data_IF_351396448848
#
_entry.id   IF_351396448848
#
_cell.length_a   1.000
_cell.length_b   1.000
_cell.length_c   1.000
_cell.angle_alpha   90.00
_cell.angle_beta   90.00
_cell.angle_gamma   90.00
#
_symmetry.space_group_name_H-M   'P 1'
#
loop_
_entity.id
_entity.type
_entity.pdbx_description
1 polymer ?
#
# COMPACT_ATOMS: atom_id res chain seq x y z
N UNK A 1 7.64 7.13 10.75
CA UNK A 1 8.02 5.81 10.53
C UNK A 1 8.79 5.55 9.41
N UNK A 2 9.35 4.85 8.97
CA UNK A 2 10.49 4.35 7.73
C UNK A 2 9.34 2.94 7.63
N UNK A 3 9.54 2.85 6.51
CA UNK A 3 9.34 1.14 5.84
C UNK A 3 10.38 -0.25 6.59
N UNK A 4 11.83 0.39 6.82
CA UNK A 4 12.36 -0.37 7.08
C UNK A 4 12.38 -0.93 8.49
N UNK A 5 11.47 0.33 9.00
CA UNK A 5 10.54 -0.28 10.56
C UNK A 5 9.58 -0.85 11.12
N UNK A 6 8.97 -1.58 9.72
CA UNK A 6 7.79 -2.31 9.77
C UNK A 6 8.14 -4.22 10.03
N UNK A 7 7.00 -4.45 10.84
CA UNK A 7 6.78 -5.94 11.31
C UNK A 7 6.33 -6.48 10.12
N UNK A 8 6.49 -7.66 10.21
CA UNK A 8 6.87 -8.68 9.08
C UNK A 8 5.32 -8.40 8.50
N UNK A 9 3.99 -8.28 9.27
CA UNK A 9 2.87 -7.93 9.08
C UNK A 9 2.15 -6.90 8.39
N UNK A 10 3.03 -5.95 9.03
CA UNK A 10 3.11 -4.43 8.36
C UNK A 10 3.57 -4.90 6.39
N UNK A 11 4.76 -5.45 6.58
CA UNK A 11 5.17 -5.29 5.29
C UNK A 11 4.57 -5.90 4.47
N UNK A 12 3.62 -7.42 4.96
CA UNK A 12 2.76 -8.30 4.18
C UNK A 12 1.43 -7.44 3.98
N UNK A 13 0.97 -6.26 4.53
CA UNK A 13 0.06 -5.44 4.40
C UNK A 13 -0.10 -4.54 3.44
N UNK A 14 1.50 -4.06 3.23
CA UNK A 14 1.57 -2.96 2.23
C UNK A 14 2.30 -3.67 1.23
N UNK A 15 2.79 -4.70 1.08
CA UNK A 15 3.24 -5.34 -0.39
C UNK A 15 1.59 -6.13 -0.97
N UNK A 16 0.79 -6.63 -0.30
CA UNK A 16 -0.77 -7.29 -0.38
C UNK A 16 -1.23 -5.82 -1.49
N UNK A 17 -1.32 -4.86 -0.27
CA UNK A 17 -2.18 -3.69 -0.80
C UNK A 17 -1.73 -3.68 -2.41
N UNK A 18 -0.38 -3.45 -2.59
CA UNK A 18 0.42 -2.71 -3.94
C UNK A 18 -0.14 -3.79 -4.63
N UNK A 19 0.15 -4.93 -4.69
CA UNK A 19 -0.12 -6.14 -5.75
C UNK A 19 -1.77 -5.93 -6.10
N UNK A 20 -2.63 -5.65 -5.21
CA UNK A 20 -4.40 -5.41 -5.62
C UNK A 20 -4.25 -4.07 -6.18
N UNK A 21 -3.96 -2.95 -5.66
CA UNK A 21 -3.63 -2.08 -7.02
C UNK A 21 -3.42 -2.27 -8.09
N UNK A 22 -2.40 -3.14 -8.17
CA UNK A 22 -1.61 -3.62 -9.74
C UNK A 22 -1.93 -4.48 -10.55
N UNK A 23 -3.08 -5.69 -10.04
CA UNK A 23 -3.78 -6.31 -10.44
C UNK A 23 -5.43 -6.13 -10.41
N UNK A 24 -5.58 -4.58 -10.16
CA UNK A 24 -7.14 -3.72 -10.08
C UNK A 24 -6.95 -3.27 -11.84
N UNK A 25 -5.88 -2.38 -12.44
CA UNK A 25 -5.56 -2.49 -13.01
C UNK A 25 -5.16 -3.41 -14.44
N UNK A 26 -5.42 -3.85 -15.21
CA UNK A 26 -4.96 -5.44 -15.98
C UNK A 26 -3.62 -5.01 -16.62
N UNK A 27 -2.97 -3.87 -16.26
CA UNK A 27 -1.95 -3.47 -16.56
C UNK A 27 -1.45 -2.52 -15.97
N UNK A 28 -0.06 -2.62 -15.51
CA UNK A 28 0.89 -1.65 -14.59
C UNK A 28 1.57 -0.73 -16.13
N UNK A 29 1.10 0.38 -15.03
CA UNK A 29 2.10 1.18 -16.21
C UNK A 29 3.29 1.78 -16.08
N UNK A 30 4.43 2.55 -16.78
CA UNK A 30 5.96 3.11 -16.22
C UNK A 30 5.60 3.72 -14.95
N UNK A 31 4.58 4.74 -14.34
CA UNK A 31 4.69 5.71 -13.84
C UNK A 31 4.48 4.48 -12.05
N UNK A 32 3.63 4.06 -12.24
CA UNK A 32 3.02 2.63 -10.95
C UNK A 32 4.80 2.09 -10.81
N UNK A 33 4.96 1.62 -11.76
CA UNK A 33 6.52 0.70 -11.87
C UNK A 33 7.36 1.67 -11.36
N UNK A 34 7.99 2.22 -11.30
CA UNK A 34 8.67 3.79 -10.66
C UNK A 34 8.59 3.89 -9.02
N UNK A 35 7.13 4.29 -9.02
CA UNK A 35 6.77 4.08 -7.74
C UNK A 35 6.71 3.07 -6.74
N UNK A 36 6.92 1.83 -7.01
CA UNK A 36 7.14 0.30 -7.00
C UNK A 36 8.46 0.46 -6.56
N UNK A 37 9.76 0.67 -7.41
CA UNK A 37 10.97 0.72 -7.37
C UNK A 37 11.46 1.35 -6.07
N UNK A 38 10.57 2.40 -5.61
CA UNK A 38 11.38 2.83 -4.32
C UNK A 38 10.53 2.04 -2.94
N UNK A 39 9.38 1.97 -3.16
CA UNK A 39 8.98 0.79 -2.07
C UNK A 39 9.93 -0.88 -2.46
N UNK A 40 10.55 -1.11 -3.39
CA UNK A 40 11.23 -2.23 -3.00
C UNK A 40 12.70 -1.90 -2.92
N UNK A 41 13.06 -1.21 -3.28
CA UNK A 41 14.37 -0.68 -2.91
C UNK A 41 14.32 -0.13 -0.88
N UNK A 42 13.79 0.38 -0.74
CA UNK A 42 13.42 0.25 0.76
C UNK A 42 13.49 -1.10 1.65
N UNK A 43 12.76 -2.07 1.00
CA UNK A 43 12.29 -3.00 1.83
C UNK A 43 13.32 -4.39 1.05
N UNK A 44 13.87 -4.40 -0.24
CA UNK A 44 14.42 -5.34 -0.15
C UNK A 44 14.38 -6.37 -1.61
N UNK A 45 14.80 -6.91 -2.85
CA UNK A 45 14.06 -7.22 -3.56
C UNK A 45 13.49 -8.50 -3.04
N UNK A 46 14.85 -9.19 -2.27
CA UNK A 46 14.56 -10.25 -1.85
C UNK A 46 13.37 -10.49 -1.19
N UNK A 47 13.09 -9.51 0.20
CA UNK A 47 12.21 -9.80 1.36
C UNK A 47 10.98 -8.94 0.45
N UNK A 48 10.77 -8.47 0.04
CA UNK A 48 9.59 -7.83 -1.22
C UNK A 48 8.91 -9.41 -2.29
N UNK A 49 9.42 -10.01 -2.60
CA UNK A 49 9.32 -11.27 -3.56
C UNK A 49 8.93 -12.53 -2.67
N UNK A 50 9.37 -12.45 -1.36
CA UNK A 50 8.91 -13.62 -0.23
C UNK A 50 7.92 -13.25 0.27
N UNK A 51 7.52 -11.95 0.79
CA UNK A 51 6.63 -11.23 1.05
C UNK A 51 5.19 -11.73 -0.19
N UNK A 52 5.38 -11.49 -1.55
CA UNK A 52 4.80 -11.47 -2.20
C UNK A 52 4.24 -12.77 -2.33
N UNK A 53 5.06 -13.84 -2.21
CA UNK A 53 4.84 -15.55 -1.90
C UNK A 53 3.63 -15.52 -0.79
N UNK A 54 4.26 -15.08 0.36
CA UNK A 54 3.81 -15.60 1.27
C UNK A 54 2.08 -14.86 1.28
N UNK A 55 2.14 -13.67 1.02
CA UNK A 55 0.86 -13.05 0.71
C UNK A 55 -0.06 -13.62 -0.05
N UNK A 56 0.18 -14.27 -1.36
CA UNK A 56 -0.36 -15.34 -2.51
C UNK A 56 -0.47 -16.54 -1.75
N UNK A 57 0.12 -17.32 -0.44
CA UNK A 57 0.33 -18.67 0.05
C UNK A 57 -0.97 -18.55 1.13
N UNK A 58 -0.97 -16.84 1.45
CA UNK A 58 -2.29 -16.70 3.32
C UNK A 58 -3.27 -16.28 2.70
N UNK A 59 -3.63 -15.51 1.66
CA UNK A 59 -5.01 -14.73 0.98
C UNK A 59 -5.58 -15.46 0.26
N UNK A 60 -6.24 -15.92 0.82
CA UNK A 60 -7.61 -16.33 -0.10
C UNK A 60 -8.15 -15.79 -1.36
N UNK A 61 -8.84 -14.55 -0.48
CA UNK A 61 -9.88 -13.54 -1.31
C UNK A 61 -9.82 -12.16 -0.58
N UNK A 62 -10.25 -11.36 -1.29
CA UNK A 62 -10.18 -9.54 -0.70
C UNK A 62 -10.86 -9.87 0.60
N UNK A 63 -11.89 -10.34 1.14
CA UNK A 63 -12.11 -10.47 2.36
C UNK A 63 -11.20 -10.67 3.88
N UNK A 64 -10.68 -11.86 3.66
CA UNK A 64 -9.68 -12.26 3.99
C UNK A 64 -8.34 -11.47 4.05
N UNK A 65 -8.43 -10.54 3.30
CA UNK A 65 -7.13 -9.74 3.30
C UNK A 65 -7.90 -8.26 4.28
N UNK A 66 -9.04 -8.26 3.88
CA UNK A 66 -9.57 -6.86 4.57
C UNK A 66 -9.75 -7.15 6.24
N UNK A 67 -9.51 -8.39 6.33
CA UNK A 67 -9.57 -8.81 8.47
C UNK A 67 -8.39 -9.02 8.49
N UNK A 68 -7.32 -9.25 7.23
CA UNK A 68 -6.02 -9.21 8.36
C UNK A 68 -5.18 -7.88 7.99
N UNK A 69 -5.26 -6.64 7.36
CA UNK A 69 -5.34 -5.62 7.44
C UNK A 69 -6.27 -5.09 8.62
N UNK A 70 -7.13 -5.11 9.73
CA UNK A 70 -7.66 -4.76 10.56
C UNK A 70 -7.14 -5.05 11.45
N UNK A 71 -5.91 -5.79 11.51
CA UNK A 71 -5.31 -6.56 12.99
C UNK A 71 -3.90 -5.36 12.65
N UNK A 72 -3.85 -4.93 11.72
CA UNK A 72 -2.90 -3.77 11.53
C UNK A 72 -2.99 -2.94 12.76
N UNK A 73 -2.44 -2.24 14.20
CA UNK A 73 -3.12 -1.74 15.06
C UNK A 73 -2.33 -0.62 15.21
N UNK A 74 -0.89 -0.29 14.33
CA UNK A 74 -0.25 0.74 15.00
C UNK A 74 -0.16 2.10 13.71
N UNK A 75 -0.84 2.88 14.28
CA UNK A 75 -1.29 3.91 13.52
C UNK A 75 0.20 4.82 12.82
N UNK A 76 1.24 4.69 13.01
CA UNK A 76 2.28 5.07 12.23
C UNK A 76 2.28 4.51 10.99
N UNK A 77 2.20 3.34 11.16
CA UNK A 77 2.18 2.03 10.19
C UNK A 77 1.09 2.44 9.08
N UNK A 78 -0.03 2.37 9.77
CA UNK A 78 -0.99 2.29 8.99
C UNK A 78 -0.80 3.73 8.15
N UNK A 79 -0.72 5.20 8.33
CA UNK A 79 -0.21 6.40 7.66
C UNK A 79 1.21 5.70 6.93
N UNK A 80 1.58 5.38 6.63
CA UNK A 80 3.12 5.45 5.79
C UNK A 80 2.52 4.40 4.88
N UNK A 81 1.99 3.32 5.37
CA UNK A 81 1.31 2.11 4.12
C UNK A 81 0.41 3.20 3.40
N UNK A 82 -0.51 3.79 3.75
CA UNK A 82 -1.38 4.61 2.84
C UNK A 82 -1.12 5.64 2.31
N UNK A 83 -0.21 6.12 2.85
CA UNK A 83 0.57 7.39 1.64
C UNK A 83 1.29 6.76 0.92
N UNK A 84 2.43 6.01 0.98
CA UNK A 84 2.63 4.94 0.04
C UNK A 84 1.52 4.76 -1.00
N UNK A 85 0.89 3.95 -0.72
CA UNK A 85 -0.43 3.52 -1.83
C UNK A 85 -1.12 4.47 -2.27
N UNK A 86 -1.16 5.57 -1.93
CA UNK A 86 -1.53 6.99 -2.27
C UNK A 86 -0.46 7.87 -3.57
N UNK A 87 0.50 7.40 -3.58
CA UNK A 87 1.82 8.07 -3.95
C UNK A 87 1.73 6.93 -5.20
N UNK A 88 1.78 5.57 -5.33
CA UNK A 88 1.66 5.00 -6.34
C UNK A 88 0.39 4.97 -7.09
N UNK A 89 -1.11 5.22 -6.33
CA UNK A 89 -2.28 5.37 -7.21
C UNK A 89 -2.35 6.80 -7.81
N UNK A 90 -2.01 7.63 -7.17
CA UNK A 90 -2.00 8.53 -7.80
C UNK A 90 -0.97 9.01 -9.04
N UNK A 91 -0.14 8.19 -9.26
CA UNK A 91 1.05 8.42 -10.27
C UNK A 91 0.32 7.32 -11.93
N UNK A 92 -0.65 7.26 -11.88
CA UNK A 92 -1.44 6.13 -12.68
C UNK A 92 -2.86 6.81 -12.94
N UNK A 93 -3.55 8.11 -12.13
CA UNK A 93 -4.96 8.50 -12.46
C UNK A 93 -5.67 7.63 -12.48
N UNK A 94 -5.77 7.26 -11.17
CA UNK A 94 -6.94 6.93 -9.95
C UNK A 94 -8.43 5.84 -10.93
N UNK A 95 -8.37 4.72 -11.01
CA UNK A 95 -9.72 4.44 -11.65
C UNK A 95 -10.62 4.23 -10.71
N UNK A 96 -11.70 3.99 -11.04
CA UNK A 96 -12.77 4.12 -10.18
C UNK A 96 -13.00 2.58 -9.02
N UNK A 97 -12.04 1.60 -8.98
CA UNK A 97 -11.72 0.57 -8.25
C UNK A 97 -10.79 0.38 -7.66
N UNK A 98 -9.80 1.86 -7.51
CA UNK A 98 -8.80 1.59 -6.90
C UNK A 98 -8.84 2.62 -5.42
N UNK A 99 -9.71 3.62 -5.90
CA UNK A 99 -10.63 4.72 -5.08
C UNK A 99 -11.51 4.08 -4.09
N UNK A 100 -11.97 2.62 -4.44
CA UNK A 100 -12.59 1.92 -3.59
C UNK A 100 -11.88 1.55 -2.33
N UNK A 101 -10.97 0.86 -2.34
CA UNK A 101 -10.27 0.44 -1.79
C UNK A 101 -9.44 1.24 -0.90
N UNK A 102 -9.07 2.34 -1.25
CA UNK A 102 -7.99 3.32 -0.16
C UNK A 102 -9.41 4.56 0.53
N UNK A 103 -10.56 4.79 -0.08
CA UNK A 103 -11.46 5.34 0.77
C UNK A 103 -12.24 4.48 1.84
N UNK A 104 -11.92 2.64 1.70
CA UNK A 104 -12.26 1.87 2.53
C UNK A 104 -11.18 1.76 3.48
N UNK A 105 -9.83 1.97 3.27
CA UNK A 105 -9.30 2.00 4.22
C UNK A 105 -8.68 2.93 4.79
N UNK A 106 -8.71 4.63 4.72
CA UNK A 106 -8.79 5.43 5.28
C UNK A 106 -10.04 5.50 6.51
N UNK A 107 -11.29 5.21 5.71
CA UNK A 107 -12.10 4.81 7.04
C UNK A 107 -11.67 4.17 8.06
N UNK A 108 -11.54 2.87 7.63
CA UNK A 108 -11.34 1.71 8.79
C UNK A 108 -10.24 1.90 9.56
N UNK A 109 -8.90 2.69 9.04
CA UNK A 109 -7.67 2.99 9.99
C UNK A 109 -7.54 4.23 10.62
N UNK A 110 -9.13 5.05 10.08
CA UNK A 110 -9.80 6.02 10.95
C UNK A 110 -8.37 7.44 11.06
N UNK A 111 -7.95 7.52 9.58
CA UNK A 111 -6.47 8.39 9.02
C UNK A 111 -7.46 9.96 8.59
N UNK A 112 -6.58 10.09 9.82
CA UNK A 112 -6.76 11.73 9.84
C UNK A 112 -6.02 12.44 8.65
N UNK A 113 -6.64 12.40 7.17
CA UNK A 113 -6.06 12.60 5.98
C UNK A 113 -5.63 14.36 5.92
N UNK A 114 -5.03 15.08 6.92
CA UNK A 114 -4.44 16.06 7.09
C UNK A 114 -3.28 16.34 6.19
N UNK A 115 -3.70 16.30 4.67
CA UNK A 115 -3.10 16.43 3.44
C UNK A 115 -2.53 17.76 4.05
N UNK A 116 -1.33 17.71 4.26
CA UNK A 116 -0.48 18.67 4.34
C UNK A 116 0.19 18.94 2.91
N UNK A 117 -0.39 19.80 2.27
CA UNK A 117 0.17 20.73 1.38
C UNK A 117 1.11 21.76 1.51
N UNK A 118 2.25 21.04 2.42
CA UNK A 118 3.11 21.99 1.99
C UNK A 118 4.68 20.79 1.44
N UNK A 119 5.05 21.13 0.50
CA UNK A 119 5.60 22.70 0.01
C UNK A 119 5.81 22.82 -1.23
N UNK A 120 5.05 23.31 -2.03
CA UNK A 120 5.31 24.24 -3.05
C UNK A 120 5.01 25.94 -2.78
N UNK A 121 5.53 25.99 -1.84
CA UNK A 121 5.80 28.17 -2.14
C UNK A 121 6.90 28.05 -2.61
N UNK A 122 6.45 28.81 -4.35
CA UNK A 122 7.56 29.07 -5.09
C UNK A 122 7.25 30.86 -5.20
#
# INVERSE_FOLDING_TARGET
MEINQFTKDEKLALVGLIEHLLMADNVVSYEETEALRNVVSELGEHDYRSLIHDYKSIIENIDSFKQFLMNIERQEAREVIYGTLFEIAEADFFDENESELLDWLAKEWDLDISINKDETSI
#
